data_IF_095124832635
#
_entry.id   IF_095124832635
#
_cell.length_a   1.000
_cell.length_b   1.000
_cell.length_c   1.000
_cell.angle_alpha   90.00
_cell.angle_beta   90.00
_cell.angle_gamma   90.00
#
_symmetry.space_group_name_H-M   'P 1'
#
loop_
_entity.id
_entity.type
_entity.pdbx_description
1 polymer ?
#
# COMPACT_ATOMS: atom_id res chain seq x y z
N UNK A 1 11.20 -3.23 -1.50
CA UNK A 1 12.10 -4.77 -1.43
C UNK A 1 13.52 -4.43 -2.43
N UNK A 2 14.61 -4.82 -1.63
CA UNK A 2 15.61 -4.94 -1.72
C UNK A 2 16.32 -6.68 -1.96
N UNK A 3 17.05 -6.96 -3.08
CA UNK A 3 17.20 -8.08 -2.68
C UNK A 3 18.99 -8.42 -3.61
N UNK A 4 20.10 -8.90 -3.03
CA UNK A 4 21.18 -8.92 -3.68
C UNK A 4 22.85 -9.16 -2.57
N UNK A 5 23.31 -8.61 -3.47
CA UNK A 5 25.03 -8.82 -2.83
C UNK A 5 25.24 -7.31 -1.97
N UNK A 6 24.95 -7.26 -0.40
CA UNK A 6 25.40 -6.05 0.30
C UNK A 6 26.63 -5.44 0.55
N UNK A 7 27.48 -7.12 0.21
CA UNK A 7 28.71 -7.08 0.98
C UNK A 7 29.46 -6.54 2.05
N UNK A 8 28.35 -6.54 2.92
CA UNK A 8 28.24 -6.52 4.59
C UNK A 8 27.91 -7.61 5.34
N UNK A 9 28.71 -7.87 6.01
CA UNK A 9 27.71 -9.12 7.02
C UNK A 9 27.45 -8.19 8.27
N UNK A 10 25.98 -8.66 8.86
CA UNK A 10 25.13 -7.40 9.78
C UNK A 10 25.84 -8.25 11.35
N UNK A 11 26.49 -9.32 11.38
CA UNK A 11 26.99 -9.52 12.84
C UNK A 11 28.21 -9.28 12.54
N UNK A 12 29.20 -9.47 11.95
CA UNK A 12 30.63 -9.29 11.55
C UNK A 12 30.90 -8.10 11.14
N UNK A 13 30.66 -7.28 10.66
CA UNK A 13 31.03 -5.87 9.97
C UNK A 13 31.37 -4.65 11.05
N UNK A 14 30.42 -4.74 12.38
CA UNK A 14 30.61 -3.79 13.20
C UNK A 14 29.59 -2.40 13.00
N UNK A 15 30.59 -1.30 13.00
CA UNK A 15 30.53 0.38 12.54
C UNK A 15 29.69 0.00 11.10
N UNK A 16 30.03 -0.81 9.95
CA UNK A 16 29.50 -0.88 8.55
C UNK A 16 28.43 -1.86 8.27
N UNK A 17 28.18 -2.32 9.06
CA UNK A 17 26.78 -2.98 9.87
C UNK A 17 25.54 -1.50 10.37
N UNK A 18 26.34 -0.88 11.43
CA UNK A 18 25.37 -0.04 11.73
C UNK A 18 24.95 0.76 10.88
N UNK A 19 26.09 1.69 10.09
CA UNK A 19 25.77 2.90 8.87
C UNK A 19 24.50 1.50 8.35
N UNK A 20 24.74 0.82 7.42
CA UNK A 20 23.78 0.29 6.99
C UNK A 20 22.38 -0.29 7.42
N UNK A 21 22.30 -0.84 8.46
CA UNK A 21 21.24 -0.82 9.12
C UNK A 21 20.75 0.69 9.42
N UNK A 22 21.13 1.72 9.75
CA UNK A 22 21.00 2.96 10.26
C UNK A 22 19.99 3.74 8.46
N UNK A 23 20.87 3.36 7.60
CA UNK A 23 20.33 3.93 6.16
C UNK A 23 18.94 2.69 5.64
N UNK A 24 19.19 1.53 5.95
CA UNK A 24 17.83 0.79 5.74
C UNK A 24 16.27 1.55 6.75
N UNK A 25 16.76 1.59 7.94
CA UNK A 25 15.79 2.37 8.97
C UNK A 25 15.34 3.67 8.77
N UNK A 26 16.09 4.39 8.10
CA UNK A 26 15.95 5.72 7.45
C UNK A 26 14.78 5.68 5.94
N UNK A 27 15.09 4.36 5.21
CA UNK A 27 14.34 3.92 4.10
C UNK A 27 12.89 3.14 4.94
N UNK A 28 12.89 2.69 6.31
CA UNK A 28 11.61 1.96 6.22
C UNK A 28 11.70 0.55 6.53
N UNK A 29 12.89 0.17 6.11
CA UNK A 29 13.28 -1.38 5.91
C UNK A 29 13.70 -2.16 6.81
N UNK A 30 13.77 -3.33 6.89
CA UNK A 30 14.65 -4.02 7.62
C UNK A 30 14.98 -5.32 6.91
N UNK A 31 16.06 -5.97 7.61
CA UNK A 31 17.26 -6.29 6.86
C UNK A 31 16.10 -7.78 6.83
N UNK A 32 16.54 -8.80 6.51
CA UNK A 32 15.85 -10.42 6.24
C UNK A 32 16.85 -11.20 5.72
N UNK A 33 17.79 -11.79 6.88
CA UNK A 33 18.76 -12.72 6.72
C UNK A 33 19.08 -13.71 6.99
N UNK A 34 19.13 -14.71 6.33
CA UNK A 34 19.65 -16.18 6.58
C UNK A 34 20.30 -16.48 7.58
N UNK A 35 20.11 -18.09 8.18
CA UNK A 35 20.92 -18.66 9.35
C UNK A 35 21.98 -19.12 8.77
N UNK A 36 22.28 -19.18 7.89
CA UNK A 36 23.39 -19.54 6.88
C UNK A 36 23.98 -18.88 5.95
N UNK A 37 25.09 -19.37 5.81
CA UNK A 37 26.18 -18.55 5.08
C UNK A 37 26.03 -18.27 3.57
N UNK A 38 25.90 -16.96 3.13
CA UNK A 38 25.87 -17.19 1.90
C UNK A 38 27.16 -16.75 0.34
N UNK A 39 28.37 -17.63 1.46
CA UNK A 39 29.53 -17.22 0.58
C UNK A 39 29.94 -19.00 0.81
N UNK A 40 30.38 -19.61 -0.37
CA UNK A 40 31.15 -21.09 -0.53
C UNK A 40 32.40 -21.21 0.26
N UNK A 41 32.95 -19.60 -0.21
CA UNK A 41 34.50 -19.67 1.02
C UNK A 41 34.56 -19.36 1.96
N UNK A 42 33.61 -18.59 2.76
CA UNK A 42 33.63 -18.07 3.91
C UNK A 42 32.02 -18.04 4.55
N UNK A 43 32.49 -17.91 5.81
CA UNK A 43 31.47 -17.79 7.06
C UNK A 43 30.60 -16.76 7.34
N UNK A 44 30.47 -15.61 6.03
CA UNK A 44 29.72 -14.48 6.22
C UNK A 44 28.49 -14.58 4.92
N UNK A 45 27.55 -13.69 5.79
CA UNK A 45 25.99 -13.66 5.09
C UNK A 45 26.07 -12.39 4.92
N UNK A 46 26.54 -11.68 3.53
CA UNK A 46 26.11 -10.84 3.06
C UNK A 46 25.53 -10.61 1.68
N UNK A 47 25.08 -11.32 1.09
CA UNK A 47 23.72 -11.61 0.13
C UNK A 47 22.37 -11.82 1.29
N UNK A 48 21.64 -10.67 1.08
CA UNK A 48 20.60 -10.82 2.17
C UNK A 48 19.37 -10.06 1.54
N UNK A 49 18.01 -9.85 1.76
CA UNK A 49 16.83 -9.06 1.30
C UNK A 49 16.90 -7.60 2.40
N UNK A 50 16.47 -6.70 1.69
CA UNK A 50 16.26 -5.60 2.76
C UNK A 50 14.28 -5.42 2.08
N UNK A 51 13.51 -5.31 3.34
CA UNK A 51 11.95 -5.31 2.75
C UNK A 51 11.32 -4.42 3.72
N UNK A 52 9.79 -3.89 3.57
CA UNK A 52 8.94 -3.31 4.00
C UNK A 52 7.97 -3.66 4.27
N UNK A 53 7.40 -4.07 5.46
CA UNK A 53 5.87 -4.47 5.99
C UNK A 53 5.43 -5.77 4.79
N UNK A 54 6.38 -6.95 4.21
CA UNK A 54 6.05 -7.69 3.69
C UNK A 54 6.95 -9.20 4.22
N UNK A 55 5.58 -10.44 4.47
CA UNK A 55 6.58 -11.06 5.04
C UNK A 55 7.28 -12.38 3.86
N UNK A 56 8.79 -12.12 3.81
CA UNK A 56 9.43 -12.70 3.07
C UNK A 56 10.25 -13.65 3.90
N UNK A 57 10.17 -14.84 3.40
CA UNK A 57 11.77 -16.18 3.72
C UNK A 57 12.10 -16.03 2.53
N UNK A 58 13.75 -15.84 2.93
CA UNK A 58 14.81 -16.27 2.35
C UNK A 58 15.30 -17.63 2.42
N UNK A 59 15.56 -18.37 1.31
CA UNK A 59 16.34 -19.71 1.48
C UNK A 59 17.92 -19.37 0.42
N UNK A 60 18.84 -20.41 0.80
CA UNK A 60 19.68 -20.48 -0.25
C UNK A 60 19.45 -22.06 -0.86
N UNK A 61 19.80 -21.66 -2.07
CA UNK A 61 19.63 -22.50 -3.06
C UNK A 61 20.30 -23.60 -3.03
N UNK A 62 20.19 -24.89 -2.49
CA UNK A 62 21.22 -25.96 -2.67
C UNK A 62 21.99 -26.89 -3.24
N UNK A 63 21.38 -26.19 -4.64
CA UNK A 63 21.89 -27.00 -5.86
C UNK A 63 23.70 -26.41 -5.65
N UNK A 64 23.93 -27.63 -7.20
CA UNK A 64 25.29 -26.66 -7.46
C UNK A 64 25.68 -25.42 -8.64
N UNK A 65 26.56 -24.44 -7.95
CA UNK A 65 26.60 -23.26 -8.55
C UNK A 65 28.13 -22.93 -8.99
N UNK A 66 28.10 -22.14 -10.43
CA UNK A 66 29.68 -22.01 -10.43
C UNK A 66 30.21 -20.68 -9.78
N UNK A 67 29.49 -19.87 -8.97
CA UNK A 67 29.34 -18.96 -8.27
C UNK A 67 30.06 -19.16 -6.89
N UNK A 68 30.97 -18.53 -6.65
CA UNK A 68 31.24 -18.21 -5.14
C UNK A 68 30.11 -17.84 -4.22
N UNK A 69 29.27 -17.44 -4.40
CA UNK A 69 27.90 -17.28 -3.57
C UNK A 69 26.98 -18.17 -3.92
N UNK A 70 25.93 -18.64 -2.70
CA UNK A 70 24.74 -18.87 -2.86
C UNK A 70 23.82 -18.57 -3.59
N UNK A 71 23.34 -18.50 -4.52
CA UNK A 71 22.14 -18.64 -5.21
C UNK A 71 21.22 -17.89 -3.97
N UNK A 72 20.14 -16.32 -4.11
CA UNK A 72 19.36 -16.33 -2.92
C UNK A 72 18.05 -16.73 -3.22
N UNK A 73 16.74 -18.12 -2.76
CA UNK A 73 15.89 -18.06 -3.23
C UNK A 73 14.71 -16.99 -2.15
N UNK A 74 13.80 -16.05 -2.50
CA UNK A 74 13.19 -15.71 -1.96
C UNK A 74 11.33 -16.29 -2.20
N UNK A 75 11.15 -16.70 -0.97
CA UNK A 75 9.59 -16.87 -1.17
C UNK A 75 8.98 -15.89 -0.34
N UNK A 76 7.94 -15.23 -0.77
CA UNK A 76 7.00 -14.61 0.07
C UNK A 76 5.39 -14.65 0.09
N UNK A 77 5.56 -14.91 1.09
CA UNK A 77 4.15 -15.71 1.45
C UNK A 77 3.18 -14.53 1.00
N UNK A 78 2.81 -14.56 -0.13
CA UNK A 78 1.37 -13.93 -0.34
C UNK A 78 0.22 -14.94 0.91
N UNK A 79 -0.44 -14.06 1.81
CA UNK A 79 -1.86 -14.21 2.14
C UNK A 79 -2.67 -14.40 1.15
N UNK A 80 -2.94 -14.61 0.09
CA UNK A 80 -2.93 -15.45 -1.06
C UNK A 80 -3.75 -16.88 -0.49
N UNK A 81 -4.20 -17.20 0.99
CA UNK A 81 -5.65 -18.04 0.77
C UNK A 81 -6.46 -17.80 -0.01
N UNK A 82 -6.48 -18.67 -0.68
CA UNK A 82 -7.98 -18.92 -2.09
C UNK A 82 -9.08 -19.28 -1.18
N UNK A 83 -9.57 -17.91 -0.27
CA UNK A 83 -10.26 -19.00 0.80
C UNK A 83 -11.73 -17.25 0.36
N UNK A 84 -12.22 -17.63 0.00
CA UNK A 84 -13.87 -17.13 0.02
C UNK A 84 -14.34 -16.03 0.98
N UNK A 85 -13.89 -14.94 1.63
CA UNK A 85 -14.12 -14.26 2.72
C UNK A 85 -13.94 -12.55 2.14
N UNK A 86 -13.63 -12.06 0.86
CA UNK A 86 -13.16 -10.70 0.63
C UNK A 86 -14.34 -9.66 0.77
N UNK A 87 -15.34 -9.97 0.32
CA UNK A 87 -16.20 -9.39 -0.36
C UNK A 87 -16.93 -8.54 0.74
N UNK A 88 -16.42 -8.26 1.86
CA UNK A 88 -16.88 -7.56 3.65
C UNK A 88 -16.09 -6.52 3.63
N UNK A 89 -15.03 -6.71 3.52
CA UNK A 89 -14.04 -5.60 4.32
C UNK A 89 -13.74 -4.07 3.64
N UNK A 90 -13.79 -4.42 2.08
CA UNK A 90 -13.30 -3.49 1.74
C UNK A 90 -14.60 -2.09 2.04
N UNK A 91 -15.64 -2.00 1.66
CA UNK A 91 -16.59 -0.68 1.98
C UNK A 91 -16.73 -0.57 3.87
N UNK A 92 -16.34 -1.48 4.97
CA UNK A 92 -16.17 -0.82 6.39
C UNK A 92 -14.88 0.42 6.00
N UNK A 93 -13.91 -0.59 5.35
CA UNK A 93 -12.28 0.55 5.51
C UNK A 93 -12.31 1.90 4.69
N UNK A 94 -13.09 1.42 3.43
CA UNK A 94 -13.41 2.79 2.56
C UNK A 94 -14.33 4.22 3.20
N UNK A 95 -15.60 3.23 3.90
CA UNK A 95 -16.31 4.44 4.90
C UNK A 95 -15.87 4.96 5.97
N UNK A 96 -14.87 4.16 6.77
CA UNK A 96 -14.46 4.76 7.62
C UNK A 96 -13.28 5.64 7.14
N UNK A 97 -12.72 5.49 6.05
CA UNK A 97 -11.67 6.42 5.59
C UNK A 97 -12.52 7.65 5.33
N UNK A 98 -13.12 7.55 4.83
CA UNK A 98 -14.41 8.50 4.23
C UNK A 98 -14.84 9.41 5.48
N UNK A 99 -15.47 8.76 6.37
CA UNK A 99 -15.67 9.53 7.50
C UNK A 99 -14.54 10.27 8.64
N UNK A 100 -13.49 10.18 8.18
CA UNK A 100 -12.36 11.02 8.71
C UNK A 100 -11.92 12.13 7.87
N UNK A 101 -12.19 11.65 6.54
CA UNK A 101 -12.14 13.24 5.55
C UNK A 101 -13.22 13.82 5.34
N UNK A 102 -14.23 13.56 6.06
CA UNK A 102 -15.70 14.23 5.55
C UNK A 102 -15.53 15.65 6.19
N UNK A 103 -15.67 15.95 7.31
CA UNK A 103 -15.62 17.20 7.85
C UNK A 103 -14.30 17.91 7.17
N UNK A 104 -13.51 17.50 5.98
CA UNK A 104 -12.09 18.27 5.29
C UNK A 104 -12.92 18.92 4.05
N UNK A 105 -13.47 17.89 3.52
CA UNK A 105 -14.48 18.22 2.45
C UNK A 105 -15.90 19.21 2.77
N UNK A 106 -16.20 18.56 3.84
CA UNK A 106 -17.25 19.85 4.55
C UNK A 106 -16.85 20.98 4.47
N UNK A 107 -15.51 21.36 4.66
CA UNK A 107 -15.17 22.80 5.01
C UNK A 107 -14.73 23.35 3.45
N UNK A 108 -13.99 22.34 2.17
CA UNK A 108 -13.82 23.15 1.49
C UNK A 108 -14.55 23.31 0.43
N UNK A 109 -15.72 23.01 0.67
CA UNK A 109 -16.69 22.83 -0.22
C UNK A 109 -17.54 24.59 0.16
N UNK A 110 -16.97 25.45 1.17
CA UNK A 110 -17.42 26.63 1.50
C UNK A 110 -16.02 27.39 1.17
N UNK A 111 -15.50 26.90 0.69
CA UNK A 111 -14.06 28.35 0.32
C UNK A 111 -13.63 28.14 -1.48
N UNK A 112 -14.29 27.07 -1.95
CA UNK A 112 -13.80 27.11 -3.68
C UNK A 112 -15.58 26.75 -4.15
N UNK A 113 -15.26 27.10 -5.52
CA UNK A 113 -16.45 27.06 -6.66
C UNK A 113 -16.53 25.55 -6.78
N UNK A 114 -18.15 25.57 -6.57
CA UNK A 114 -18.59 23.88 -6.85
C UNK A 114 -17.98 22.64 -7.74
N UNK A 115 -18.05 23.01 -8.63
CA UNK A 115 -17.35 22.14 -9.84
C UNK A 115 -16.36 21.83 -9.74
N UNK A 116 -15.28 22.74 -9.22
CA UNK A 116 -13.95 22.95 -9.10
C UNK A 116 -13.93 21.39 -8.01
N UNK A 117 -14.14 22.00 -6.50
CA UNK A 117 -14.43 20.85 -5.75
C UNK A 117 -14.84 19.59 -5.74
N UNK A 118 -15.70 19.73 -6.87
CA UNK A 118 -16.46 18.48 -7.01
C UNK A 118 -15.74 17.39 -8.32
N UNK A 119 -15.26 17.73 -8.86
CA UNK A 119 -14.18 17.60 -9.77
C UNK A 119 -12.75 16.68 -8.78
N UNK A 120 -12.36 17.53 -7.87
CA UNK A 120 -11.32 17.14 -7.03
C UNK A 120 -11.45 16.01 -5.92
N UNK A 121 -12.94 16.34 -5.56
CA UNK A 121 -13.39 14.97 -4.75
C UNK A 121 -13.74 13.62 -5.85
N UNK A 122 -14.32 13.67 -6.80
CA UNK A 122 -14.42 12.48 -7.33
C UNK A 122 -13.23 12.25 -7.65
N UNK A 123 -11.74 12.76 -8.30
CA UNK A 123 -10.25 12.23 -8.35
C UNK A 123 -9.87 11.69 -7.05
N UNK A 124 -10.05 12.60 -5.99
CA UNK A 124 -9.54 11.59 -4.57
C UNK A 124 -10.22 10.75 -4.24
N UNK A 125 -11.92 10.19 -4.56
CA UNK A 125 -12.51 9.14 -4.29
C UNK A 125 -12.48 7.88 -5.35
N UNK A 126 -11.64 8.54 -6.65
CA UNK A 126 -11.34 7.30 -7.28
C UNK A 126 -9.60 6.92 -6.92
N UNK A 127 -8.57 7.51 -6.36
CA UNK A 127 -7.61 7.15 -5.91
C UNK A 127 -7.93 6.64 -4.75
N UNK A 128 -8.50 7.18 -3.88
CA UNK A 128 -8.77 5.63 -2.88
C UNK A 128 -9.41 4.78 -3.09
N UNK A 129 -10.31 4.48 -3.72
CA UNK A 129 -10.65 3.61 -4.38
C UNK A 129 -9.76 2.69 -5.03
N UNK A 130 -8.72 3.07 -5.95
CA UNK A 130 -7.53 2.27 -6.32
C UNK A 130 -6.79 2.08 -5.59
N UNK A 131 -6.74 2.63 -4.46
CA UNK A 131 -5.73 2.78 -3.22
C UNK A 131 -6.25 1.22 -2.38
N UNK A 132 -7.50 1.38 -2.40
CA UNK A 132 -8.13 0.54 -1.59
C UNK A 132 -8.39 -1.04 -2.33
N UNK A 133 -8.06 -1.27 -3.67
CA UNK A 133 -8.36 -2.04 -4.85
C UNK A 133 -6.57 -2.85 -4.53
N UNK A 134 -5.76 -2.33 -4.99
CA UNK A 134 -4.50 -2.15 -4.71
C UNK A 134 -4.03 -3.38 -3.68
N UNK A 135 -4.68 -2.87 -2.32
CA UNK A 135 -4.29 -3.61 -1.02
C UNK A 135 -5.41 -4.67 -0.60
N UNK A 136 -6.62 -4.47 -1.61
CA UNK A 136 -7.69 -4.92 -1.36
C UNK A 136 -8.59 -5.75 -2.65
N UNK A 137 -8.54 -7.25 -3.48
CA UNK A 137 -8.73 -7.81 -4.37
C UNK A 137 -10.13 -7.41 -4.62
N UNK A 138 -10.54 -7.47 -5.57
CA UNK A 138 -12.08 -7.35 -5.99
C UNK A 138 -11.86 -8.29 -7.00
N UNK A 139 -12.67 -9.83 -6.16
CA UNK A 139 -13.50 -11.08 -6.47
C UNK A 139 -14.76 -10.89 -6.19
N UNK A 140 -15.67 -10.32 -6.89
CA UNK A 140 -17.10 -10.76 -6.87
C UNK A 140 -17.94 -9.94 -5.70
N UNK A 141 -17.07 -8.30 -5.71
CA UNK A 141 -17.99 -7.55 -4.91
C UNK A 141 -19.41 -6.82 -5.51
N UNK A 142 -19.93 -7.27 -5.16
CA UNK A 142 -21.66 -6.60 -5.46
C UNK A 142 -21.75 -5.16 -4.56
N UNK A 143 -21.88 -3.69 -5.26
CA UNK A 143 -21.37 -2.50 -4.70
C UNK A 143 -22.56 -2.25 -4.00
N UNK A 144 -22.90 -2.42 -2.59
CA UNK A 144 -23.62 -1.67 -1.49
C UNK A 144 -23.28 -0.68 -0.94
N UNK A 145 -23.39 0.39 -1.56
CA UNK A 145 -23.20 2.00 -0.67
C UNK A 145 -24.18 1.69 0.24
N UNK A 146 -23.16 2.36 1.50
CA UNK A 146 -24.21 2.56 2.38
C UNK A 146 -24.89 3.77 2.02
N UNK A 147 -26.56 3.45 2.97
CA UNK A 147 -27.63 4.10 2.45
C UNK A 147 -27.36 5.88 2.74
N UNK A 148 -26.72 6.39 3.93
CA UNK A 148 -26.72 7.37 4.27
C UNK A 148 -25.50 8.31 2.70
N UNK A 149 -24.59 7.54 2.50
CA UNK A 149 -23.93 8.02 1.07
C UNK A 149 -24.77 7.74 -0.29
N UNK A 150 -25.43 7.03 -0.24
CA UNK A 150 -26.78 7.06 -1.19
C UNK A 150 -27.37 7.89 -1.02
N UNK A 151 -28.22 8.26 -0.02
CA UNK A 151 -28.64 10.31 0.31
C UNK A 151 -28.00 10.96 -0.04
N UNK A 152 -26.87 10.99 0.34
CA UNK A 152 -25.65 12.33 0.01
C UNK A 152 -25.77 12.58 -1.09
N UNK A 153 -25.44 11.66 -2.12
CA UNK A 153 -25.38 11.45 -3.39
C UNK A 153 -26.25 12.08 -4.21
N UNK A 154 -27.79 11.48 -3.68
CA UNK A 154 -28.80 11.53 -4.23
C UNK A 154 -29.68 12.97 -4.36
N UNK A 155 -28.54 13.85 -3.20
CA UNK A 155 -28.36 15.17 -2.55
C UNK A 155 -28.17 16.11 -3.45
N UNK A 156 -26.65 15.55 -3.91
CA UNK A 156 -25.35 16.68 -4.63
C UNK A 156 -26.37 16.67 -5.45
N UNK A 157 -26.81 15.60 -6.51
CA UNK A 157 -27.00 15.25 -7.77
C UNK A 157 -28.50 16.23 -8.12
N UNK A 158 -29.32 16.16 -6.62
CA UNK A 158 -30.63 16.91 -7.07
C UNK A 158 -30.24 18.42 -7.18
N UNK A 159 -29.24 18.84 -6.45
CA UNK A 159 -28.98 20.23 -6.10
C UNK A 159 -28.10 20.29 -7.46
N UNK A 160 -27.19 19.90 -8.06
CA UNK A 160 -26.61 19.90 -9.46
C UNK A 160 -27.35 20.10 -10.21
N UNK A 161 -28.73 19.07 -10.75
CA UNK A 161 -30.00 19.13 -11.35
C UNK A 161 -30.33 20.45 -11.32
N UNK A 162 -30.77 20.92 -9.58
CA UNK A 162 -31.33 22.61 -10.05
C UNK A 162 -30.37 23.59 -10.32
N UNK A 163 -29.67 23.51 -9.79
CA UNK A 163 -28.64 24.57 -10.49
C UNK A 163 -28.45 24.66 -11.78
N UNK A 164 -28.12 24.13 -12.63
CA UNK A 164 -28.39 23.46 -13.79
C UNK A 164 -29.97 23.93 -14.50
N UNK A 165 -30.94 23.93 -13.79
CA UNK A 165 -32.00 24.25 -14.07
C UNK A 165 -32.27 25.74 -14.18
N UNK A 166 -31.87 26.29 -12.77
CA UNK A 166 -31.98 27.57 -12.97
C UNK A 166 -31.06 28.85 -13.65
N UNK A 167 -30.67 28.12 -14.02
CA UNK A 167 -29.62 29.37 -14.79
C UNK A 167 -28.54 30.58 -14.27
N UNK A 168 -28.75 30.21 -13.08
CA UNK A 168 -27.30 31.48 -12.50
C UNK A 168 -27.33 30.32 -10.99
N UNK A 169 -26.00 30.13 -10.58
CA UNK A 169 -24.85 31.41 -11.02
C UNK A 169 -25.09 31.93 -8.91
N UNK A 170 -24.15 31.56 -8.15
CA UNK A 170 -24.19 32.45 -6.83
C UNK A 170 -25.01 31.61 -5.55
N UNK A 171 -24.20 30.59 -4.95
CA UNK A 171 -24.82 30.81 -3.43
C UNK A 171 -23.74 30.54 -2.12
N UNK A 172 -24.59 31.52 -1.87
CA UNK A 172 -23.94 32.26 -0.21
C UNK A 172 -24.16 31.04 0.68
#
# INVERSE_FOLDING_TARGET
>A
MILGDFNIDIEQDGEKADRLLKWMGSCCHGPVVLDSNTLLRSDRTIDYAATIGVDLTIQAYEGDTTSDHNPLLGVMVDDKTSADGGSRSIWPVFTLMLSYIFDYWGKEWNTEPYDIIYERLISFLTLLKTRCQQHFKLNHARPSIPQNHVKLLTQSRSLAFKAKRKGDIELH
#
